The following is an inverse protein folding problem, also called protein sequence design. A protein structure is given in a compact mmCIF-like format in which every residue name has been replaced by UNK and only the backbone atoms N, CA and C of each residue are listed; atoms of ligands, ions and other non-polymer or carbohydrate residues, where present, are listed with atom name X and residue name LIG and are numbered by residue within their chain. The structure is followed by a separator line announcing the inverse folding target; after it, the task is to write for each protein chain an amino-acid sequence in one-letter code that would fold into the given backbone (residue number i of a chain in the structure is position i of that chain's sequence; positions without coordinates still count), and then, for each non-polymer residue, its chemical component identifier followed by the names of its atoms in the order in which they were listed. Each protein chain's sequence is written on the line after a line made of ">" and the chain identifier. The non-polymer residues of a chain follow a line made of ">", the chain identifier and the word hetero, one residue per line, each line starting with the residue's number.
data_IF_495337360500
#
_entry.id   IF_495337360500
#
_cell.length_a   1.000
_cell.length_b   1.000
_cell.length_c   1.000
_cell.angle_alpha   90.00
_cell.angle_beta   90.00
_cell.angle_gamma   90.00
#
_symmetry.space_group_name_H-M   'P 1'
#
loop_
_entity.id
_entity.type
_entity.pdbx_description
1 polymer ?
#
# COMPACT_ATOMS: atom_id res chain seq x y z
N UNK A 1 14.38 3.10 -1.38
CA UNK A 1 13.70 3.54 -0.17
C UNK A 1 12.34 4.14 -1.67
N UNK A 2 10.85 4.10 -0.78
CA UNK A 2 9.85 4.47 -1.44
C UNK A 2 9.46 6.27 -1.61
N UNK A 3 9.02 6.42 -2.34
CA UNK A 3 8.43 7.72 -2.42
C UNK A 3 6.65 7.58 -2.47
N UNK A 4 6.10 8.04 -1.38
CA UNK A 4 4.60 7.58 -0.89
C UNK A 4 3.63 9.39 -0.91
N UNK A 5 2.74 8.86 -1.61
CA UNK A 5 1.81 10.48 -1.91
C UNK A 5 0.81 10.08 -0.87
N UNK A 6 0.41 10.58 0.34
CA UNK A 6 -0.69 10.31 1.13
C UNK A 6 -1.66 11.27 0.85
N UNK A 7 -1.90 12.23 -0.02
CA UNK A 7 -3.24 12.59 -0.64
C UNK A 7 -3.92 12.02 -1.87
N UNK A 8 -3.17 11.14 -2.29
CA UNK A 8 -3.41 10.41 -3.37
C UNK A 8 -4.55 8.89 -3.10
N UNK A 9 -5.70 9.20 -3.70
CA UNK A 9 -6.35 8.00 -3.33
C UNK A 9 -6.54 6.47 -4.02
N UNK A 10 -5.65 5.51 -3.80
CA UNK A 10 -5.55 4.62 -4.10
C UNK A 10 -6.62 3.66 -5.29
N UNK A 11 -5.85 3.33 -6.17
CA UNK A 11 -6.33 2.41 -7.32
C UNK A 11 -6.27 0.83 -7.35
N UNK A 12 -6.96 0.36 -8.33
CA UNK A 12 -6.64 -1.23 -8.68
C UNK A 12 -5.20 -1.20 -8.75
N UNK A 13 -4.53 -2.19 -8.50
CA UNK A 13 -3.06 -2.52 -8.36
C UNK A 13 -2.23 -1.37 -8.16
N UNK A 14 -2.36 -0.02 -7.40
CA UNK A 14 -1.80 0.47 -6.94
C UNK A 14 -0.71 -0.15 -5.48
N UNK A 15 0.35 0.19 -5.53
CA UNK A 15 1.21 -0.38 -4.53
C UNK A 15 0.79 1.11 -3.20
N UNK A 16 0.66 0.37 -1.98
CA UNK A 16 0.20 1.30 -0.87
C UNK A 16 1.20 0.85 0.26
N UNK A 17 1.39 1.68 1.50
CA UNK A 17 1.49 1.71 2.60
C UNK A 17 0.39 1.45 3.65
N UNK A 18 0.39 0.79 4.52
CA UNK A 18 -0.51 0.60 5.54
C UNK A 18 -0.23 0.10 6.47
N UNK A 19 -0.34 0.61 7.77
CA UNK A 19 -0.13 -0.14 9.44
C UNK A 19 -0.95 -1.01 9.44
N UNK A 20 0.10 -1.88 9.61
CA UNK A 20 -0.34 -3.38 10.27
C UNK A 20 0.10 -3.61 11.48
N UNK A 21 -0.55 -3.88 12.68
CA UNK A 21 0.16 -4.23 13.98
C UNK A 21 1.34 -3.33 14.23
N UNK A 22 0.89 -2.05 14.22
CA UNK A 22 2.07 -0.80 14.04
C UNK A 22 3.15 -0.58 13.32
N UNK A 23 2.98 -1.70 12.62
CA UNK A 23 4.25 -1.90 11.93
C UNK A 23 3.75 -0.75 10.05
N UNK A 24 4.62 -0.52 9.47
CA UNK A 24 4.77 0.22 8.08
C UNK A 24 4.92 -1.25 7.01
N UNK A 25 3.80 -1.53 6.47
CA UNK A 25 3.59 -2.70 5.90
C UNK A 25 3.32 -1.89 4.04
N UNK A 26 3.89 -2.84 2.84
CA UNK A 26 3.80 -3.37 1.50
C UNK A 26 2.30 -3.53 1.51
N UNK A 27 1.64 -2.98 1.09
CA UNK A 27 0.15 -3.86 -0.18
C UNK A 27 0.10 -3.25 -1.41
N UNK A 28 -0.71 -3.92 -2.19
CA UNK A 28 -1.46 -4.10 -3.33
C UNK A 28 -2.68 -3.53 -3.18
N UNK A 29 -3.21 -2.57 -3.64
CA UNK A 29 -4.44 -2.29 -3.54
C UNK A 29 -5.97 -2.95 -4.62
N UNK A 30 -6.82 -3.37 -3.69
CA UNK A 30 -8.01 -3.82 -4.52
C UNK A 30 -9.16 -3.11 -4.35
N UNK A 31 -9.47 -2.66 -5.76
CA UNK A 31 -11.10 -1.91 -4.90
C UNK A 31 -12.00 -2.64 -5.82
N UNK A 32 -12.97 -2.96 -4.56
CA UNK A 32 -14.43 -3.40 -5.40
C UNK A 32 -16.02 -2.61 -4.58
N UNK A 33 -16.63 -2.03 -5.23
CA UNK A 33 -17.39 -1.10 -5.17
C UNK A 33 -16.86 0.19 -4.23
N UNK A 34 -17.21 0.56 -3.26
CA UNK A 34 -16.75 1.61 -2.38
C UNK A 34 -16.12 1.22 -1.46
N UNK A 35 -15.53 -0.37 -1.28
CA UNK A 35 -14.54 -0.71 -0.53
C UNK A 35 -13.12 -1.25 -1.08
N UNK A 36 -11.91 -1.23 0.04
CA UNK A 36 -10.62 -1.47 -0.65
C UNK A 36 -10.37 -2.87 -0.13
N UNK A 37 -9.63 -3.45 0.04
CA UNK A 37 -8.65 -4.53 0.13
C UNK A 37 -7.20 -4.45 0.22
N UNK A 38 -6.55 -5.18 0.62
CA UNK A 38 -5.14 -4.88 0.74
C UNK A 38 -4.32 -6.47 0.83
N UNK A 39 -3.54 -6.84 -0.78
CA UNK A 39 -3.27 -7.80 -0.71
C UNK A 39 -1.60 -7.78 -0.27
N UNK A 40 -0.82 -8.67 0.20
CA UNK A 40 0.28 -9.16 0.69
C UNK A 40 1.15 -8.80 -0.81
N UNK A 41 2.37 -8.35 -0.36
CA UNK A 41 2.83 -8.63 -2.13
C UNK A 41 3.51 -9.65 -2.82
N UNK A 42 4.42 -10.45 -1.33
CA UNK A 42 4.51 -12.23 -1.39
C UNK A 42 4.20 -12.55 0.25
N UNK A 43 4.35 -14.01 0.22
CA UNK A 43 3.99 -14.92 1.04
C UNK A 43 3.11 -14.97 2.08
N UNK A 44 1.78 -13.98 1.86
CA UNK A 44 1.13 -13.93 3.15
C UNK A 44 -0.32 -14.46 2.25
N UNK A 45 -0.76 -15.31 2.31
CA UNK A 45 -1.88 -15.54 1.48
C UNK A 45 -3.64 -14.75 2.37
N UNK A 46 -4.23 -14.83 1.20
CA UNK A 46 -5.55 -14.01 1.81
C UNK A 46 -5.37 -12.12 1.00
N UNK A 47 -6.24 -11.54 1.35
CA UNK A 47 -6.77 -10.03 1.47
C UNK A 47 -7.19 -9.76 2.38
N UNK A 48 -6.80 -8.57 2.83
CA UNK A 48 -7.00 -7.90 4.55
C UNK A 48 -8.12 -6.85 4.46
N UNK A 49 -9.71 -6.40 4.02
CA UNK A 49 -10.28 -5.30 4.22
C UNK A 49 -9.30 -4.24 4.98
N UNK A 50 -9.06 -3.09 3.80
CA UNK A 50 -8.25 -1.93 4.41
C UNK A 50 -9.65 -0.84 5.30
N UNK A 51 -9.25 -0.51 6.33
CA UNK A 51 -9.68 1.23 7.26
C UNK A 51 -9.07 2.15 6.65
N UNK A 52 -9.60 3.33 5.97
CA UNK A 52 -8.92 4.22 5.14
C UNK A 52 -8.04 4.85 6.32
N UNK A 53 -7.71 5.05 7.84
CA UNK A 53 -7.15 5.54 9.11
C UNK A 53 -5.89 4.68 9.16
N UNK A 54 -5.77 3.40 8.39
CA UNK A 54 -4.60 3.15 8.93
C UNK A 54 -3.76 2.95 6.98
N UNK A 55 -4.57 3.80 6.34
CA UNK A 55 -4.01 3.86 5.06
C UNK A 55 -2.78 4.86 5.54
N UNK A 56 -1.50 5.10 4.48
CA UNK A 56 -0.90 5.80 4.59
C UNK A 56 -0.19 6.49 3.19
N UNK A 57 -0.95 5.86 2.03
CA UNK A 57 -1.03 6.32 1.10
C UNK A 57 -0.36 5.79 -0.19
N UNK A 58 0.17 6.11 -1.44
CA UNK A 58 0.04 5.58 -2.29
C UNK A 58 2.03 5.72 -2.21
N UNK A 59 2.50 4.44 -3.14
CA UNK A 59 3.97 4.84 -3.61
C UNK A 59 3.87 5.04 -4.79
N UNK A 60 4.21 6.02 -5.14
CA UNK A 60 4.32 6.73 -6.75
C UNK A 60 5.75 6.67 -7.25
N UNK A 61 6.76 6.40 -6.37
CA UNK A 61 7.79 5.89 -6.76
C UNK A 61 9.09 5.07 -6.17
N UNK A 62 9.62 4.36 -6.88
CA UNK A 62 10.94 4.21 -5.76
C UNK A 62 12.08 4.74 -6.27
N UNK A 63 12.99 5.28 -5.20
CA UNK A 63 14.47 5.60 -5.29
C UNK A 63 15.33 4.84 -4.90
N UNK A 64 15.97 5.25 -6.36
CA UNK A 64 17.25 4.31 -6.50
C UNK A 64 18.81 5.03 -5.69
N UNK A 65 19.31 3.98 -4.79
CA UNK A 65 20.49 4.99 -4.39
C UNK A 65 21.91 3.99 -5.34
N UNK A 66 22.44 4.88 -5.67
CA UNK A 66 23.45 4.15 -6.50
C UNK A 66 24.91 4.61 -5.14
N UNK A 67 25.14 3.43 -4.80
CA UNK A 67 26.49 3.41 -4.06
C UNK A 67 27.77 3.80 -4.72
N UNK A 68 28.06 4.71 -4.83
CA UNK A 68 29.41 4.99 -5.26
C UNK A 68 30.53 4.77 -3.98
#
# INVERSE_FOLDING_TARGET
>A
MLVVDEGRTPQHNDLVIALEEEEQCLFHAFRIGGSLLLIPPRGRNGAVPARWVDLRGVVVSQARRYVH
#
